data_IF_254198587096
#
_entry.id   IF_254198587096
#
_cell.length_a   1.000
_cell.length_b   1.000
_cell.length_c   1.000
_cell.angle_alpha   90.00
_cell.angle_beta   90.00
_cell.angle_gamma   90.00
#
_symmetry.space_group_name_H-M   'P 1'
#
loop_
_entity.id
_entity.type
_entity.pdbx_description
1 polymer ?
#
# COMPACT_ATOMS: atom_id res chain seq x y z
N UNK A 1 24.37 -44.44 7.96
CA UNK A 1 22.80 -44.90 7.96
C UNK A 1 22.08 -43.85 7.49
N UNK A 2 21.25 -43.39 6.84
CA UNK A 2 20.21 -42.50 6.84
C UNK A 2 19.12 -42.57 7.71
N UNK A 3 19.53 -41.38 8.72
CA UNK A 3 18.13 -41.24 9.71
C UNK A 3 16.81 -40.55 9.04
N UNK A 4 15.78 -41.44 8.91
CA UNK A 4 14.58 -41.23 8.43
C UNK A 4 14.15 -40.43 9.35
N UNK A 5 13.87 -39.21 9.15
CA UNK A 5 13.19 -38.00 10.05
C UNK A 5 11.59 -37.76 9.51
N UNK A 6 10.98 -37.56 10.29
CA UNK A 6 8.97 -37.90 9.69
C UNK A 6 8.90 -36.27 9.52
N UNK A 7 7.80 -36.30 8.31
CA UNK A 7 7.60 -35.13 7.13
C UNK A 7 6.94 -33.74 7.77
N UNK A 8 6.29 -34.62 9.38
CA UNK A 8 5.89 -33.46 10.13
C UNK A 8 6.18 -32.58 10.86
N UNK A 9 7.81 -32.06 10.80
CA UNK A 9 8.43 -31.35 11.33
C UNK A 9 8.64 -30.33 10.50
N UNK A 10 8.47 -30.24 8.60
CA UNK A 10 9.23 -29.48 7.83
C UNK A 10 8.11 -28.23 7.46
N UNK A 11 6.99 -27.74 8.31
CA UNK A 11 5.72 -27.28 7.40
C UNK A 11 6.21 -26.43 8.55
N UNK A 12 7.41 -25.43 8.83
CA UNK A 12 7.78 -24.08 9.58
C UNK A 12 8.51 -23.51 8.53
N UNK A 13 7.74 -21.80 8.53
CA UNK A 13 8.69 -20.95 8.14
C UNK A 13 10.11 -20.57 8.30
N UNK A 14 10.89 -21.05 9.37
CA UNK A 14 11.93 -20.71 9.87
C UNK A 14 12.59 -21.80 10.21
N UNK A 15 12.86 -22.70 9.60
CA UNK A 15 14.02 -23.86 9.82
C UNK A 15 14.80 -23.19 8.64
N UNK A 16 16.48 -23.55 9.11
CA UNK A 16 17.22 -23.34 8.50
C UNK A 16 17.68 -24.27 7.07
N UNK A 17 18.04 -24.26 6.16
CA UNK A 17 18.09 -24.86 5.29
C UNK A 17 18.85 -26.29 5.26
N UNK A 18 18.36 -27.48 4.83
CA UNK A 18 18.72 -28.79 5.00
C UNK A 18 20.33 -28.83 4.69
N UNK A 19 21.40 -29.42 5.50
CA UNK A 19 22.43 -29.87 4.99
C UNK A 19 22.57 -30.76 3.73
N UNK A 20 23.30 -30.42 2.83
CA UNK A 20 23.21 -30.81 1.56
C UNK A 20 23.24 -32.82 1.65
N UNK A 21 22.79 -33.02 1.07
CA UNK A 21 22.50 -34.62 0.50
C UNK A 21 21.49 -35.50 1.92
N UNK A 22 20.47 -34.86 2.08
CA UNK A 22 19.54 -35.26 2.88
C UNK A 22 18.44 -35.52 2.38
N UNK A 23 18.52 -36.69 1.89
CA UNK A 23 17.01 -36.89 0.88
C UNK A 23 15.74 -37.48 1.34
N UNK A 24 14.76 -36.20 0.85
CA UNK A 24 13.62 -35.96 1.93
C UNK A 24 12.45 -37.03 1.40
N UNK A 25 12.41 -37.89 2.02
CA UNK A 25 11.41 -39.21 1.83
C UNK A 25 9.87 -38.47 1.95
N UNK A 26 9.46 -38.43 0.56
CA UNK A 26 8.09 -38.12 0.66
C UNK A 26 7.00 -39.09 0.80
N UNK A 27 6.73 -39.71 2.27
CA UNK A 27 5.89 -40.81 2.18
C UNK A 27 4.47 -40.78 1.94
N UNK A 28 4.13 -39.09 2.39
CA UNK A 28 2.87 -38.77 1.91
C UNK A 28 2.52 -38.34 0.83
N UNK A 29 1.44 -39.18 0.71
CA UNK A 29 0.33 -39.37 -0.77
C UNK A 29 -0.24 -37.49 -1.06
N UNK A 30 -0.64 -36.95 0.04
CA UNK A 30 -0.99 -36.01 -0.23
C UNK A 30 -0.10 -34.45 -0.85
N UNK A 31 1.25 -34.61 -0.26
CA UNK A 31 2.26 -33.62 -0.66
C UNK A 31 2.77 -33.76 -2.09
N UNK A 32 2.91 -35.11 -2.66
CA UNK A 32 3.26 -35.52 -3.94
C UNK A 32 2.14 -35.53 -5.44
N UNK A 33 0.41 -35.80 -4.54
CA UNK A 33 -0.52 -35.98 -5.40
C UNK A 33 -1.07 -34.33 -5.56
N UNK A 34 -1.17 -33.59 -4.72
CA UNK A 34 -2.34 -33.07 -4.27
C UNK A 34 -1.31 -31.67 -4.22
N UNK A 35 -0.70 -31.03 -2.97
CA UNK A 35 0.12 -30.06 -2.51
C UNK A 35 1.22 -29.87 -4.05
N UNK A 36 2.09 -30.33 -4.51
CA UNK A 36 2.98 -30.06 -5.00
C UNK A 36 2.41 -29.76 -6.46
N UNK A 37 1.21 -30.60 -7.09
CA UNK A 37 0.92 -29.48 -8.38
C UNK A 37 0.24 -28.53 -8.25
N UNK A 38 -1.17 -28.36 -7.16
CA UNK A 38 -1.43 -27.20 -6.46
C UNK A 38 -0.44 -25.92 -6.32
N UNK A 39 0.61 -25.89 -5.91
CA UNK A 39 1.51 -24.80 -5.50
C UNK A 39 2.10 -24.60 -6.93
N UNK A 40 2.72 -25.69 -8.16
CA UNK A 40 2.54 -25.45 -9.23
C UNK A 40 1.61 -24.58 -10.18
N UNK A 41 0.16 -25.74 -9.88
CA UNK A 41 -0.72 -24.48 -10.68
C UNK A 41 -0.79 -23.14 -10.20
N UNK A 42 -0.82 -22.78 -9.04
CA UNK A 42 -0.69 -21.34 -8.42
C UNK A 42 0.45 -20.09 -8.70
N UNK A 43 1.71 -20.93 -8.70
CA UNK A 43 2.63 -20.62 -9.17
C UNK A 43 2.52 -20.43 -10.85
N UNK A 44 1.92 -21.01 -11.63
CA UNK A 44 1.82 -20.54 -13.10
C UNK A 44 0.72 -19.64 -13.47
N UNK A 45 -0.42 -20.15 -12.66
CA UNK A 45 -1.51 -18.95 -13.06
C UNK A 45 -1.00 -17.55 -12.33
N UNK A 46 -0.44 -17.46 -11.22
CA UNK A 46 0.09 -16.02 -10.72
C UNK A 46 1.00 -15.44 -11.62
N UNK A 47 2.22 -16.25 -12.30
CA UNK A 47 3.07 -15.84 -13.10
C UNK A 47 2.37 -15.38 -14.66
N UNK A 48 1.19 -16.25 -15.28
CA UNK A 48 0.41 -15.58 -16.02
C UNK A 48 -0.74 -14.41 -15.66
N UNK A 49 -0.96 -14.46 -14.68
CA UNK A 49 -1.72 -13.54 -14.55
C UNK A 49 -0.28 -11.65 -14.07
N UNK A 50 0.47 -12.26 -13.49
CA UNK A 50 1.26 -11.13 -13.70
C UNK A 50 1.95 -10.73 -14.94
N UNK A 51 2.28 -11.51 -15.67
CA UNK A 51 2.56 -11.23 -17.30
C UNK A 51 1.49 -11.12 -18.05
N UNK A 52 0.04 -11.01 -17.86
CA UNK A 52 -0.75 -10.85 -18.36
C UNK A 52 -1.49 -9.13 -18.19
N UNK A 53 -1.80 -8.86 -16.72
CA UNK A 53 -2.53 -8.00 -16.39
C UNK A 53 -1.36 -7.44 -15.51
N UNK A 54 -1.03 -7.33 -14.67
CA UNK A 54 -0.48 -6.85 -13.06
C UNK A 54 0.43 -5.37 -14.08
N UNK A 55 1.93 -6.72 -14.93
CA UNK A 55 2.84 -6.12 -15.66
C UNK A 55 2.14 -4.56 -16.61
N UNK A 56 0.88 -5.19 -17.16
CA UNK A 56 0.17 -3.71 -17.94
C UNK A 56 -0.50 -2.79 -17.54
N UNK A 57 -0.71 -3.00 -15.90
CA UNK A 57 -0.68 -1.64 -15.35
C UNK A 57 0.20 -0.76 -14.84
N UNK A 58 1.83 -1.03 -15.18
CA UNK A 58 2.51 -0.16 -14.87
C UNK A 58 2.72 0.25 -12.86
N UNK A 59 2.34 -0.92 -12.41
CA UNK A 59 2.17 -0.12 -10.85
C UNK A 59 3.59 -0.08 -9.83
N UNK A 60 3.82 0.64 -9.38
CA UNK A 60 5.27 0.87 -8.52
C UNK A 60 6.36 1.06 -9.76
N UNK A 61 6.00 1.20 -10.82
CA UNK A 61 6.71 1.88 -12.07
C UNK A 61 7.54 3.10 -11.77
N UNK A 62 8.95 3.59 -11.78
CA UNK A 62 8.55 4.32 -11.35
C UNK A 62 7.98 5.59 -12.78
N UNK A 63 8.18 6.86 -12.10
CA UNK A 63 7.81 8.18 -12.71
C UNK A 63 7.85 8.77 -13.94
N UNK A 64 7.19 8.45 -15.06
CA UNK A 64 7.54 8.24 -16.59
C UNK A 64 8.05 10.09 -17.29
N UNK A 65 7.67 10.81 -16.08
CA UNK A 65 8.07 12.39 -15.80
C UNK A 65 9.86 12.28 -15.14
N UNK A 66 10.38 11.23 -14.74
CA UNK A 66 11.50 11.30 -13.95
C UNK A 66 12.64 11.21 -14.98
N UNK A 67 13.87 12.16 -15.07
CA UNK A 67 15.28 11.99 -15.03
C UNK A 67 16.14 11.87 -14.34
N UNK A 68 16.83 10.50 -13.82
CA UNK A 68 18.16 10.98 -12.82
C UNK A 68 18.53 12.01 -13.70
N UNK A 69 19.23 12.43 -14.83
CA UNK A 69 20.13 13.51 -15.16
C UNK A 69 19.88 14.78 -14.25
N UNK A 70 18.46 14.97 -14.49
CA UNK A 70 17.95 16.47 -14.27
C UNK A 70 17.49 16.15 -12.51
N UNK A 71 17.09 15.34 -12.26
CA UNK A 71 16.21 15.36 -10.64
C UNK A 71 17.16 14.63 -9.65
N UNK A 72 18.52 13.85 -10.02
CA UNK A 72 18.88 13.43 -8.86
C UNK A 72 18.38 12.26 -8.27
N UNK A 73 18.18 11.48 -7.24
CA UNK A 73 18.61 10.71 -6.90
C UNK A 73 16.68 10.20 -7.10
N UNK A 74 15.68 9.64 -6.95
CA UNK A 74 14.26 8.72 -6.96
C UNK A 74 13.73 9.29 -6.01
N UNK A 75 12.29 10.65 -5.26
CA UNK A 75 11.88 11.11 -4.70
C UNK A 75 10.18 10.54 -4.70
N UNK A 76 10.05 9.33 -4.22
CA UNK A 76 8.68 9.10 -4.16
C UNK A 76 7.29 10.55 -4.16
N UNK A 77 7.82 11.00 -3.05
CA UNK A 77 6.73 12.03 -2.80
C UNK A 77 6.93 13.41 -3.76
N UNK A 78 7.74 13.33 -4.35
CA UNK A 78 8.04 14.98 -5.31
C UNK A 78 7.15 14.27 -6.74
N UNK A 79 6.48 15.39 -7.56
CA UNK A 79 5.90 15.48 -8.70
C UNK A 79 7.10 15.60 -9.56
N UNK A 80 7.36 14.67 -11.15
CA UNK A 80 8.28 15.04 -11.95
C UNK A 80 7.69 15.21 -13.15
N UNK A 81 6.64 16.01 -13.16
CA UNK A 81 5.80 15.94 -14.44
C UNK A 81 6.06 17.57 -14.37
N UNK A 82 6.23 18.36 -16.28
CA UNK A 82 6.60 19.37 -16.50
C UNK A 82 5.83 20.48 -16.09
N UNK A 83 4.66 20.21 -15.58
CA UNK A 83 3.20 21.36 -15.19
C UNK A 83 2.61 21.19 -13.61
N UNK A 84 3.08 21.55 -12.99
CA UNK A 84 2.13 21.58 -11.56
C UNK A 84 0.69 22.48 -11.59
N UNK A 85 -0.08 21.70 -11.88
CA UNK A 85 -1.33 22.06 -12.08
C UNK A 85 -1.81 22.40 -11.22
N UNK A 86 -3.02 23.78 -10.80
CA UNK A 86 -3.49 24.35 -9.92
C UNK A 86 -3.88 23.03 -9.37
N UNK A 87 -3.70 23.39 -7.57
CA UNK A 87 -4.49 22.63 -6.44
C UNK A 87 -6.00 22.60 -6.25
N UNK A 88 -6.35 21.65 -6.18
CA UNK A 88 -7.92 21.17 -6.49
C UNK A 88 -8.70 22.34 -5.61
N UNK A 89 -8.09 23.41 -5.02
CA UNK A 89 -9.18 24.09 -3.42
C UNK A 89 -8.57 25.45 -4.39
N UNK A 90 -7.65 25.61 -5.02
CA UNK A 90 -7.17 26.83 -6.40
C UNK A 90 -8.15 26.83 -7.43
N UNK A 91 -8.57 25.75 -7.89
CA UNK A 91 -9.17 25.83 -8.85
C UNK A 91 -10.80 26.25 -9.01
N UNK A 92 -11.06 26.78 -10.10
CA UNK A 92 -12.80 27.96 -10.24
C UNK A 92 -13.53 26.89 -10.39
N UNK A 93 -14.49 26.51 -10.24
CA UNK A 93 -15.77 25.74 -10.12
C UNK A 93 -16.04 25.63 -11.84
N UNK A 94 -15.94 26.71 -12.26
CA UNK A 94 -16.05 26.45 -13.59
C UNK A 94 -15.24 25.83 -14.80
N UNK A 95 -13.64 25.76 -14.29
CA UNK A 95 -12.23 24.84 -14.58
C UNK A 95 -12.31 23.64 -14.03
N UNK A 96 -13.04 22.97 -13.14
CA UNK A 96 -13.17 22.06 -12.40
C UNK A 96 -12.99 20.73 -13.58
N UNK A 97 -13.95 20.73 -14.43
CA UNK A 97 -13.94 19.67 -15.63
C UNK A 97 -12.67 19.48 -16.42
N UNK A 98 -12.05 20.66 -16.82
CA UNK A 98 -10.99 20.77 -17.13
C UNK A 98 -10.28 20.46 -16.73
N UNK A 99 -9.61 20.79 -15.24
CA UNK A 99 -9.17 20.60 -14.33
C UNK A 99 -8.69 18.89 -14.52
N UNK A 100 -9.80 18.04 -14.26
CA UNK A 100 -9.78 16.63 -14.66
C UNK A 100 -10.11 15.78 -15.49
N UNK A 101 -10.08 16.72 -16.53
CA UNK A 101 -9.92 16.28 -18.00
C UNK A 101 -7.91 15.64 -17.98
N UNK A 102 -7.35 17.31 -17.77
CA UNK A 102 -5.90 16.54 -17.61
C UNK A 102 -5.03 15.88 -17.02
N UNK A 103 -5.85 14.75 -16.20
CA UNK A 103 -5.34 13.79 -15.08
C UNK A 103 -5.11 12.41 -15.90
N UNK A 104 -4.37 12.04 -15.73
CA UNK A 104 -4.13 10.52 -16.12
C UNK A 104 -5.43 9.81 -15.46
N UNK A 105 -5.90 8.88 -15.99
CA UNK A 105 -7.26 8.39 -16.06
C UNK A 105 -6.69 6.56 -15.73
N UNK A 106 -5.75 6.34 -16.18
CA UNK A 106 -5.16 5.01 -16.25
C UNK A 106 -5.23 4.33 -15.12
N UNK A 107 -5.24 3.03 -14.84
CA UNK A 107 -5.35 2.53 -13.71
C UNK A 107 -4.01 2.74 -12.72
N UNK A 108 -2.77 2.36 -13.61
CA UNK A 108 -1.35 2.84 -12.80
C UNK A 108 -1.60 4.25 -12.57
N UNK A 109 -1.52 5.40 -13.79
CA UNK A 109 -1.37 6.45 -13.20
C UNK A 109 -2.46 6.94 -11.97
N UNK A 110 -3.28 6.48 -11.58
CA UNK A 110 -4.08 6.41 -9.84
C UNK A 110 -3.29 5.72 -9.18
N UNK A 111 -3.31 4.51 -9.48
CA UNK A 111 -1.91 3.91 -8.07
C UNK A 111 -1.08 4.19 -8.00
N UNK A 112 -0.22 5.04 -9.12
CA UNK A 112 1.03 5.63 -8.82
C UNK A 112 0.89 6.64 -7.86
N UNK A 113 -0.42 7.88 -8.30
CA UNK A 113 -0.65 8.42 -7.71
C UNK A 113 -1.19 8.87 -6.16
N UNK A 114 -2.26 6.93 -5.67
CA UNK A 114 -2.19 7.06 -4.19
C UNK A 114 -1.08 6.96 -3.50
N UNK A 115 0.18 5.83 -3.98
CA UNK A 115 1.45 5.75 -3.45
C UNK A 115 2.29 6.97 -3.73
N UNK A 116 2.38 8.14 -4.48
CA UNK A 116 3.22 9.52 -4.26
C UNK A 116 2.07 9.90 -3.03
N UNK A 117 1.02 10.08 -3.10
CA UNK A 117 0.55 10.56 -2.37
C UNK A 117 0.66 10.62 -0.50
N UNK A 118 0.90 8.92 -0.20
CA UNK A 118 1.18 8.09 0.54
C UNK A 118 2.80 8.63 1.20
N UNK A 119 3.60 8.63 0.07
CA UNK A 119 4.75 8.71 0.61
C UNK A 119 5.05 10.71 0.74
N UNK A 120 4.29 11.35 0.26
CA UNK A 120 3.78 13.06 0.42
C UNK A 120 3.62 12.85 1.78
N UNK A 121 2.47 12.22 2.37
CA UNK A 121 1.77 12.02 3.77
C UNK A 121 2.74 11.81 4.52
N UNK A 122 3.42 10.70 4.64
CA UNK A 122 5.03 10.28 5.28
C UNK A 122 5.78 11.42 5.53
N UNK A 123 6.52 12.07 4.25
CA UNK A 123 7.18 13.30 4.44
C UNK A 123 7.14 14.20 4.96
N UNK A 124 6.04 14.83 4.93
CA UNK A 124 5.52 15.84 5.64
C UNK A 124 5.05 16.12 7.21
N UNK A 125 4.66 14.64 7.75
CA UNK A 125 4.05 14.37 8.61
C UNK A 125 4.99 13.43 9.98
N UNK A 126 5.65 12.66 9.27
CA UNK A 126 6.46 11.19 10.03
C UNK A 126 7.88 11.55 9.88
N UNK A 127 7.86 12.49 8.93
CA UNK A 127 10.02 12.12 8.13
C UNK A 127 10.51 13.02 9.79
N UNK A 128 11.16 12.20 10.56
CA UNK A 128 12.12 12.86 11.58
C UNK A 128 12.51 14.15 11.72
N UNK A 129 13.24 14.66 10.67
CA UNK A 129 13.90 15.96 10.63
C UNK A 129 12.67 17.20 11.08
N UNK A 130 11.11 16.85 10.05
CA UNK A 130 9.75 18.04 10.21
C UNK A 130 8.95 17.50 11.41
N UNK A 131 9.32 16.77 11.91
CA UNK A 131 8.19 16.31 13.31
C UNK A 131 7.95 17.60 13.93
N UNK A 132 6.96 18.21 13.89
CA UNK A 132 6.49 18.80 14.66
C UNK A 132 5.20 17.99 15.46
N UNK A 133 6.00 17.14 16.59
CA UNK A 133 5.30 15.79 17.42
C UNK A 133 3.91 16.70 18.26
N UNK A 134 3.83 18.02 18.16
CA UNK A 134 2.70 18.65 19.21
C UNK A 134 1.52 18.84 17.93
N UNK A 135 2.02 19.05 16.83
CA UNK A 135 0.91 19.21 15.87
C UNK A 135 0.35 18.10 15.27
N UNK A 136 1.04 17.34 15.12
CA UNK A 136 0.79 15.77 14.84
C UNK A 136 -0.51 15.49 16.11
N UNK A 137 -0.04 15.59 17.06
CA UNK A 137 -0.99 15.05 18.14
C UNK A 137 -2.69 15.42 18.39
N UNK A 138 -1.95 17.07 18.14
CA UNK A 138 -3.00 17.83 17.80
C UNK A 138 -3.85 17.73 17.07
N UNK A 139 -3.88 17.03 16.34
CA UNK A 139 -4.61 16.81 15.00
C UNK A 139 -5.30 15.53 15.11
N UNK A 140 -4.88 14.31 15.76
CA UNK A 140 -5.13 13.17 16.27
C UNK A 140 -6.20 13.36 17.50
N UNK A 141 -5.79 14.12 18.34
CA UNK A 141 -6.90 14.30 19.14
C UNK A 141 -7.87 15.01 19.38
N UNK A 142 -7.91 16.25 18.05
CA UNK A 142 -9.10 16.59 17.86
C UNK A 142 -9.99 15.77 16.57
N UNK A 143 -9.35 14.90 15.62
CA UNK A 143 -10.27 13.77 14.89
C UNK A 143 -11.46 12.92 15.84
N UNK A 144 -10.55 12.09 16.70
CA UNK A 144 -10.91 10.96 17.55
C UNK A 144 -11.65 12.09 18.41
N UNK A 145 -11.92 13.16 19.12
CA UNK A 145 -13.18 13.79 20.08
C UNK A 145 -14.26 14.69 18.69
N UNK A 146 -13.63 14.96 17.39
CA UNK A 146 -15.23 14.74 17.25
C UNK A 146 -15.93 13.83 16.71
N UNK A 147 -14.44 12.78 15.95
CA UNK A 147 -15.55 11.50 15.74
C UNK A 147 -16.23 10.77 16.89
N UNK A 148 -15.73 11.02 18.08
CA UNK A 148 -16.39 10.45 19.56
C UNK A 148 -17.77 11.24 19.50
N UNK A 149 -18.08 12.74 19.16
CA UNK A 149 -19.23 13.73 19.00
C UNK A 149 -20.14 13.13 18.31
N UNK A 150 -19.45 12.48 17.30
CA UNK A 150 -20.31 11.93 15.71
C UNK A 150 -20.73 10.88 16.05
N UNK A 151 -20.10 10.11 17.07
CA UNK A 151 -20.20 8.09 17.21
C UNK A 151 -21.08 8.12 18.37
N UNK A 152 -21.24 9.52 19.37
CA UNK A 152 -21.47 8.67 20.76
C UNK A 152 -22.97 9.90 20.43
N UNK A 153 -23.54 11.10 19.40
CA UNK A 153 -24.10 12.01 18.86
C UNK A 153 -25.61 11.74 19.95
N UNK A 154 -26.24 10.34 19.64
CA UNK A 154 -27.52 9.76 20.05
C UNK A 154 -27.54 9.07 21.32
N UNK A 155 -26.16 9.21 22.01
CA UNK A 155 -26.44 8.97 23.44
C UNK A 155 -26.42 10.09 24.51
N UNK A 156 -25.82 11.42 23.95
CA UNK A 156 -25.97 12.69 24.44
C UNK A 156 -27.03 12.89 24.95
N UNK A 157 -28.03 12.98 25.85
CA UNK A 157 -28.94 13.14 26.26
C UNK A 157 -29.24 14.87 25.90
N UNK A 158 -30.45 14.78 25.16
CA UNK A 158 -30.89 16.19 24.46
C UNK A 158 -31.55 17.28 25.58
N UNK A 159 -31.82 16.51 26.69
CA UNK A 159 -32.77 17.21 27.51
C UNK A 159 -31.79 18.21 28.96
N UNK A 160 -30.56 17.35 29.08
CA UNK A 160 -29.39 17.93 29.72
C UNK A 160 -28.81 19.37 28.97
N UNK A 161 -28.28 18.75 27.61
CA UNK A 161 -28.01 19.60 26.84
C UNK A 161 -28.29 21.13 26.55
N UNK A 162 -29.43 21.47 27.03
CA UNK A 162 -29.99 22.63 26.75
C UNK A 162 -29.85 23.66 26.74
N UNK A 163 -29.08 24.42 25.87
CA UNK A 163 -27.89 25.53 26.37
C UNK A 163 -28.78 26.85 27.10
N UNK A 164 -28.88 27.12 27.94
CA UNK A 164 -29.19 28.40 28.26
C UNK A 164 -29.43 30.00 27.39
N UNK A 165 -30.47 29.84 26.68
CA UNK A 165 -30.83 31.06 26.58
C UNK A 165 -31.40 32.24 27.26
#
# INVERSE_FOLDING_TARGET
MATKIPVTKYFRPFIPPLPAGTKIHNDLFWDVYIYRPYCRLLERVGVYLYNRVINRLEIGVQDKCYNPRVHGPYCPWRYYGTKRDTKLMDVKLCDLTSWFSRRDKSIGGIANSVVKTFYRFDHYYFDHYLINVPRFFMRFVLLLYLAGVVLFYDEIPVSVARYHW
#
